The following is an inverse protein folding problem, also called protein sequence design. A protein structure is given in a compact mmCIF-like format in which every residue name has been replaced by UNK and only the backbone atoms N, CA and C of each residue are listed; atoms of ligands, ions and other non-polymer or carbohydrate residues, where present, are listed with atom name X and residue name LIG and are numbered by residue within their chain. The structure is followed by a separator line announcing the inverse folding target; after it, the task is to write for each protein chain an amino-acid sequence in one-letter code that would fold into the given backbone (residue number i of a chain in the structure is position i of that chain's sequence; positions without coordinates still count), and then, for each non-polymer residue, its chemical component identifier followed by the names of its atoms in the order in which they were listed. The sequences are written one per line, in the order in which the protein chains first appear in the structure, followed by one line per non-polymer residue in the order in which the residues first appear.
data_IF_626266779836
#
_entry.id   IF_626266779836
#
_cell.length_a   1.000
_cell.length_b   1.000
_cell.length_c   1.000
_cell.angle_alpha   90.00
_cell.angle_beta   90.00
_cell.angle_gamma   90.00
#
_symmetry.space_group_name_H-M   'P 1'
#
loop_
_entity.id
_entity.type
_entity.pdbx_description
1 polymer ?
#
# COMPACT_ATOMS: atom_id res chain seq x y z
N UNK A 1 -34.16 41.98 55.20
CA UNK A 1 -33.61 41.27 56.96
C UNK A 1 -32.52 40.83 56.46
N UNK A 2 -31.41 41.30 57.21
CA UNK A 2 -30.45 40.95 57.63
C UNK A 2 -29.68 39.04 57.35
N UNK A 3 -28.21 39.91 56.39
CA UNK A 3 -27.14 39.55 57.14
C UNK A 3 -26.75 38.10 58.12
N UNK A 4 -25.42 37.56 57.65
CA UNK A 4 -24.36 37.45 58.00
C UNK A 4 -23.06 36.98 57.28
N UNK A 5 -22.08 37.53 57.48
CA UNK A 5 -21.01 36.84 57.08
C UNK A 5 -20.38 36.40 58.35
N UNK A 6 -19.49 35.32 57.49
CA UNK A 6 -18.42 34.79 58.56
C UNK A 6 -17.21 34.15 57.27
N UNK A 7 -15.97 34.89 58.06
CA UNK A 7 -15.13 34.83 56.96
C UNK A 7 -14.03 33.62 58.11
N UNK A 8 -13.70 32.82 57.45
CA UNK A 8 -13.08 31.53 58.18
C UNK A 8 -11.02 31.81 57.70
N UNK A 9 -10.41 32.13 58.58
CA UNK A 9 -9.18 32.14 58.64
C UNK A 9 -8.61 31.02 58.33
N UNK A 10 -7.94 30.27 57.28
CA UNK A 10 -7.50 29.11 57.66
C UNK A 10 -6.34 29.47 57.32
N UNK A 11 -5.31 28.60 58.35
CA UNK A 11 -3.74 28.64 58.64
C UNK A 11 -3.07 28.22 57.55
N UNK A 12 -2.13 28.62 57.21
CA UNK A 12 -0.80 28.44 56.22
C UNK A 12 -0.24 27.25 56.96
N UNK A 13 -0.15 25.90 56.57
CA UNK A 13 0.65 25.28 57.43
C UNK A 13 1.67 24.88 55.61
N UNK A 14 2.57 25.44 56.50
CA UNK A 14 4.18 25.19 55.67
C UNK A 14 5.08 23.60 56.27
N UNK A 15 4.19 23.27 54.81
CA UNK A 15 5.00 20.98 54.58
C UNK A 15 6.31 21.47 54.42
N UNK A 16 7.43 21.53 54.96
CA UNK A 16 8.81 21.33 54.78
C UNK A 16 8.94 19.76 53.99
N UNK A 17 9.10 19.50 53.00
CA UNK A 17 9.48 17.72 52.35
C UNK A 17 11.23 18.34 51.87
N UNK A 18 11.50 17.16 52.50
CA UNK A 18 13.31 17.15 51.97
C UNK A 18 13.30 16.91 50.65
N UNK A 19 14.31 17.17 50.23
CA UNK A 19 14.74 17.04 48.62
C UNK A 19 15.02 15.13 48.80
N UNK A 20 14.89 14.88 47.81
CA UNK A 20 15.47 13.26 47.96
C UNK A 20 16.84 13.68 46.92
N UNK A 21 18.04 12.88 47.31
CA UNK A 21 19.08 12.67 46.89
C UNK A 21 19.35 12.53 45.38
N UNK A 22 20.00 13.04 44.90
CA UNK A 22 20.13 12.90 43.79
C UNK A 22 21.25 11.53 43.27
N UNK A 23 20.55 10.88 42.55
CA UNK A 23 21.30 9.45 42.31
C UNK A 23 20.63 9.13 40.85
N UNK A 24 22.38 8.95 40.12
CA UNK A 24 22.41 8.26 38.86
C UNK A 24 22.21 8.62 37.20
N UNK A 25 22.28 9.17 36.61
CA UNK A 25 22.64 8.75 35.44
C UNK A 25 22.44 7.09 35.00
N UNK A 26 21.08 7.03 34.63
CA UNK A 26 21.10 6.23 34.04
C UNK A 26 20.78 6.39 32.11
N UNK A 27 21.82 6.51 31.48
CA UNK A 27 22.27 6.59 30.01
C UNK A 27 21.46 5.29 29.43
N UNK A 28 20.37 5.29 29.57
CA UNK A 28 19.26 4.51 28.87
C UNK A 28 18.83 4.64 27.31
N UNK A 29 19.99 4.78 26.47
CA UNK A 29 19.55 5.18 24.81
C UNK A 29 19.41 3.87 24.48
N UNK A 30 17.38 3.92 24.67
CA UNK A 30 17.19 2.62 23.71
C UNK A 30 16.49 3.93 22.78
N UNK A 31 17.50 4.02 21.47
CA UNK A 31 17.10 4.61 20.56
C UNK A 31 16.09 4.02 19.98
N UNK A 32 15.00 4.49 20.11
CA UNK A 32 13.70 3.48 19.03
C UNK A 32 13.99 3.78 17.71
N UNK A 33 14.43 2.84 17.53
CA UNK A 33 14.97 2.30 15.65
C UNK A 33 14.09 2.50 15.25
N UNK A 34 13.35 4.17 15.23
CA UNK A 34 12.12 4.52 13.92
C UNK A 34 13.13 3.77 12.58
N UNK A 35 11.87 2.87 12.27
CA UNK A 35 12.00 2.00 11.16
C UNK A 35 12.22 3.22 9.38
N UNK A 36 12.79 3.33 9.37
CA UNK A 36 13.08 4.49 7.99
C UNK A 36 12.77 3.71 7.10
N UNK A 37 11.93 4.14 5.98
CA UNK A 37 11.77 3.72 4.77
C UNK A 37 12.81 2.72 4.09
N UNK A 38 12.61 1.83 3.97
CA UNK A 38 14.16 1.27 3.36
C UNK A 38 14.35 1.83 1.55
N UNK A 39 15.53 1.63 1.35
CA UNK A 39 16.26 2.16 0.28
C UNK A 39 15.63 1.32 -0.96
N UNK A 40 15.21 2.29 -2.01
CA UNK A 40 14.44 2.08 -2.97
C UNK A 40 15.17 0.65 -4.08
N UNK A 41 16.36 0.33 -3.51
CA UNK A 41 17.23 -0.13 -4.54
C UNK A 41 17.10 -1.82 -3.37
N UNK A 42 16.62 -1.73 -2.34
CA UNK A 42 16.58 -3.17 -1.42
C UNK A 42 15.85 -4.17 -1.61
N UNK A 43 14.91 -3.70 -2.84
CA UNK A 43 13.62 -5.12 -3.67
C UNK A 43 13.20 -5.14 -4.38
N UNK A 44 13.37 -5.83 -5.00
CA UNK A 44 13.20 -6.44 -6.59
C UNK A 44 11.70 -7.18 -6.87
N UNK A 45 10.87 -6.46 -7.91
CA UNK A 45 10.10 -7.16 -7.82
C UNK A 45 10.20 -7.88 -9.48
N UNK A 46 9.62 -9.21 -9.65
CA UNK A 46 9.00 -9.83 -11.19
C UNK A 46 7.63 -10.57 -10.45
N UNK A 47 7.24 -9.97 -12.00
CA UNK A 47 5.34 -10.36 -12.55
C UNK A 47 5.46 -11.41 -13.37
N UNK A 48 5.73 -12.32 -13.56
CA UNK A 48 5.12 -13.15 -14.40
C UNK A 48 3.37 -13.33 -14.98
N UNK A 49 2.91 -12.93 -16.13
CA UNK A 49 1.87 -12.81 -16.89
C UNK A 49 0.94 -13.97 -17.11
N UNK A 50 2.33 -15.24 -17.91
CA UNK A 50 1.85 -16.82 -17.78
C UNK A 50 1.96 -16.94 -16.72
N UNK A 51 2.28 -17.30 -15.27
CA UNK A 51 2.35 -17.85 -14.64
C UNK A 51 1.53 -17.49 -13.52
N UNK A 52 1.16 -16.15 -13.53
CA UNK A 52 0.22 -15.27 -12.94
C UNK A 52 0.82 -15.63 -11.43
N UNK A 53 1.66 -14.96 -11.63
CA UNK A 53 2.75 -15.11 -10.03
C UNK A 53 3.39 -13.40 -10.11
N UNK A 54 3.50 -12.80 -8.56
CA UNK A 54 4.47 -11.65 -8.39
C UNK A 54 5.27 -12.17 -7.36
N UNK A 55 6.52 -12.08 -7.35
CA UNK A 55 7.60 -12.40 -6.72
C UNK A 55 8.62 -11.63 -6.58
N UNK A 56 8.43 -11.25 -4.63
CA UNK A 56 9.08 -10.32 -4.23
C UNK A 56 10.50 -11.07 -4.02
N UNK A 57 11.54 -10.38 -3.58
CA UNK A 57 12.79 -10.21 -3.71
C UNK A 57 13.89 -9.53 -2.96
N UNK A 58 14.68 -9.72 -1.61
CA UNK A 58 15.05 -9.04 -1.26
C UNK A 58 16.99 -8.97 -2.06
N UNK A 59 17.57 -7.69 -2.65
CA UNK A 59 18.59 -7.56 -3.28
C UNK A 59 19.79 -7.72 -2.57
N UNK A 60 20.74 -8.94 -2.27
CA UNK A 60 21.85 -9.29 -1.60
C UNK A 60 22.97 -8.48 -1.77
N UNK A 61 23.74 -7.87 -1.04
CA UNK A 61 24.81 -6.86 -1.52
C UNK A 61 26.24 -7.81 -2.43
N UNK A 62 26.20 -8.68 -2.93
CA UNK A 62 26.70 -9.09 -4.15
C UNK A 62 26.59 -9.28 -5.19
N UNK A 63 24.96 -8.63 -5.30
CA UNK A 63 23.74 -8.07 -6.07
C UNK A 63 23.38 -9.39 -6.41
N UNK A 64 22.99 -10.43 -5.90
CA UNK A 64 22.26 -11.64 -5.62
C UNK A 64 20.83 -11.17 -5.87
N UNK A 65 19.88 -12.19 -5.41
CA UNK A 65 18.22 -12.09 -5.43
C UNK A 65 17.79 -13.02 -4.57
N UNK A 66 17.54 -13.00 -3.12
CA UNK A 66 17.18 -13.70 -2.21
C UNK A 66 15.50 -13.60 -2.35
N UNK A 67 15.12 -14.83 -2.64
CA UNK A 67 13.12 -14.94 -2.21
C UNK A 67 12.74 -14.87 -0.97
N UNK A 68 11.60 -13.48 -0.90
CA UNK A 68 11.12 -13.45 0.35
C UNK A 68 9.43 -14.18 -0.05
N UNK A 69 9.03 -13.60 -1.17
CA UNK A 69 7.69 -13.93 -1.36
C UNK A 69 7.19 -14.53 -2.41
N UNK A 70 6.23 -15.03 -2.67
CA UNK A 70 5.78 -15.08 -4.17
C UNK A 70 3.96 -15.15 -3.95
N UNK A 71 3.22 -14.14 -4.75
CA UNK A 71 2.15 -13.96 -4.73
C UNK A 71 1.13 -14.12 -5.69
N UNK A 72 -0.07 -14.83 -5.59
CA UNK A 72 -1.22 -15.21 -7.07
C UNK A 72 -1.50 -14.15 -7.90
N UNK A 73 -1.36 -13.57 -8.72
CA UNK A 73 -2.15 -11.89 -8.97
C UNK A 73 -3.06 -12.66 -10.72
N UNK A 74 -4.06 -11.57 -10.57
CA UNK A 74 -4.87 -12.13 -12.11
C UNK A 74 -4.21 -10.90 -12.94
N UNK A 75 -3.73 -11.92 -14.47
CA UNK A 75 -3.18 -11.20 -15.10
C UNK A 75 -4.17 -10.60 -16.45
N UNK A 76 -3.75 -10.06 -17.44
CA UNK A 76 -4.71 -9.77 -18.73
C UNK A 76 -5.22 -11.11 -19.36
N UNK A 77 -6.16 -10.63 -19.94
CA UNK A 77 -6.36 -12.19 -20.74
C UNK A 77 -5.90 -12.34 -21.71
N UNK A 78 -5.72 -13.27 -22.70
CA UNK A 78 -4.94 -14.51 -23.71
C UNK A 78 -5.59 -13.26 -24.74
N UNK A 79 -4.19 -12.83 -25.59
CA UNK A 79 -4.55 -11.98 -27.24
C UNK A 79 -4.68 -10.45 -27.10
N UNK A 80 -4.60 -9.80 -25.68
CA UNK A 80 -4.25 -8.39 -25.26
C UNK A 80 -2.57 -8.57 -25.77
N UNK A 81 -2.75 -8.00 -26.72
CA UNK A 81 -0.96 -7.78 -27.56
C UNK A 81 -0.26 -6.51 -26.60
N UNK A 82 -1.15 -5.85 -25.83
CA UNK A 82 -0.33 -4.46 -25.13
C UNK A 82 0.39 -4.65 -23.61
N UNK A 83 0.62 -5.80 -23.61
CA UNK A 83 2.13 -5.85 -22.28
C UNK A 83 3.14 -5.07 -22.04
N UNK A 84 2.88 -3.97 -21.94
CA UNK A 84 4.65 -3.98 -21.67
C UNK A 84 5.55 -4.68 -20.68
N UNK A 85 6.33 -5.39 -21.28
CA UNK A 85 7.29 -6.61 -20.72
C UNK A 85 8.36 -5.75 -20.19
N UNK A 86 9.30 -6.64 -19.44
CA UNK A 86 10.72 -5.96 -19.19
C UNK A 86 10.74 -4.90 -18.07
N UNK A 87 11.63 -4.30 -17.91
CA UNK A 87 12.17 -3.78 -16.47
C UNK A 87 11.29 -2.21 -16.06
N UNK A 88 11.42 -1.84 -15.18
CA UNK A 88 11.16 -0.64 -14.75
C UNK A 88 10.83 -0.32 -12.97
N UNK A 89 10.06 0.53 -12.83
CA UNK A 89 9.67 0.24 -11.12
C UNK A 89 8.32 0.98 -10.70
N UNK A 90 8.19 0.90 -9.46
CA UNK A 90 6.91 1.22 -8.84
C UNK A 90 7.56 2.93 -8.86
N UNK A 91 6.55 3.86 -8.96
CA UNK A 91 6.53 5.14 -9.22
C UNK A 91 5.29 5.77 -7.98
N UNK A 92 4.60 5.05 -7.47
CA UNK A 92 3.50 5.36 -6.37
C UNK A 92 2.64 4.47 -5.86
N UNK A 93 2.35 4.87 -4.24
CA UNK A 93 1.92 3.74 -3.67
C UNK A 93 0.35 4.51 -3.01
N UNK A 94 -0.37 3.83 -3.05
CA UNK A 94 -1.59 4.39 -2.34
C UNK A 94 -2.87 3.74 -1.91
N UNK A 95 -3.21 3.77 -0.72
CA UNK A 95 -4.37 3.11 0.01
C UNK A 95 -5.41 3.72 0.05
N UNK A 96 -6.65 2.85 0.14
CA UNK A 96 -8.14 3.14 0.07
C UNK A 96 -8.07 3.90 -1.38
N UNK A 97 -7.56 3.64 -2.71
CA UNK A 97 -7.79 4.57 -3.73
C UNK A 97 -9.06 5.05 -4.46
N UNK A 98 -9.65 5.85 -4.92
CA UNK A 98 -10.61 6.00 -5.63
C UNK A 98 -10.08 5.27 -6.95
N UNK A 99 -11.48 4.53 -7.89
CA UNK A 99 -10.97 4.04 -9.06
C UNK A 99 -11.70 4.94 -9.89
N UNK A 100 -11.32 5.27 -11.66
CA UNK A 100 -11.67 6.12 -12.40
C UNK A 100 -11.93 4.94 -13.65
N UNK A 101 -12.90 4.38 -13.87
CA UNK A 101 -13.08 3.74 -14.61
C UNK A 101 -13.00 4.03 -15.78
N UNK A 102 -12.21 3.12 -16.97
CA UNK A 102 -11.76 3.41 -18.45
C UNK A 102 -12.82 3.31 -19.01
N UNK A 103 -12.82 3.85 -19.98
CA UNK A 103 -13.84 3.75 -21.69
C UNK A 103 -13.78 2.22 -21.68
N UNK A 104 -13.21 1.23 -21.92
CA UNK A 104 -13.44 0.14 -21.71
C UNK A 104 -13.98 -0.77 -20.50
N UNK A 105 -13.37 -0.36 -19.27
CA UNK A 105 -14.57 -1.03 -18.14
C UNK A 105 -16.09 -0.24 -18.27
N UNK A 106 -16.03 0.68 -18.76
CA UNK A 106 -17.54 1.53 -19.07
C UNK A 106 -18.21 0.79 -20.13
N UNK A 107 -17.84 0.44 -21.03
CA UNK A 107 -18.15 -0.52 -21.76
C UNK A 107 -18.89 -1.63 -21.51
N UNK A 108 -17.91 -2.42 -20.80
CA UNK A 108 -18.21 -3.83 -20.06
C UNK A 108 -19.51 -3.77 -19.13
N UNK A 109 -19.54 -3.08 -17.95
CA UNK A 109 -20.15 -2.60 -17.12
C UNK A 109 -21.81 -2.45 -17.92
N UNK A 110 -21.57 -1.39 -18.57
CA UNK A 110 -22.84 -0.88 -19.10
C UNK A 110 -23.75 -2.53 -19.94
N UNK A 111 -22.81 -3.41 -20.95
CA UNK A 111 -23.37 -4.89 -21.27
C UNK A 111 -24.15 -4.84 -20.56
N UNK A 112 -23.35 -5.28 -18.78
CA UNK A 112 -24.23 -5.75 -18.30
C UNK A 112 -25.26 -5.14 -17.49
N UNK A 113 -25.68 -3.62 -18.11
CA UNK A 113 -26.81 -3.04 -17.50
C UNK A 113 -26.21 -2.52 -16.32
N UNK A 114 -24.94 -2.23 -15.96
CA UNK A 114 -24.09 -1.49 -15.02
C UNK A 114 -24.53 0.17 -15.48
N UNK A 115 -24.53 1.33 -15.49
CA UNK A 115 -23.85 2.41 -15.92
C UNK A 115 -22.94 2.44 -14.50
N UNK A 116 -21.80 2.67 -14.76
CA UNK A 116 -21.05 3.43 -14.11
C UNK A 116 -20.75 4.69 -13.84
N UNK A 117 -20.31 5.26 -12.52
CA UNK A 117 -20.09 6.94 -12.63
C UNK A 117 -18.87 7.40 -12.89
N UNK A 118 -18.33 8.45 -12.86
CA UNK A 118 -17.44 9.35 -13.13
C UNK A 118 -16.02 8.40 -12.61
N UNK A 119 -16.36 8.58 -10.90
CA UNK A 119 -15.56 8.21 -9.98
C UNK A 119 -16.40 7.11 -9.19
N UNK A 120 -15.68 6.29 -8.68
CA UNK A 120 -16.46 5.09 -7.48
C UNK A 120 -15.49 5.16 -6.34
N UNK A 121 -15.57 5.69 -5.29
CA UNK A 121 -15.34 6.02 -4.13
C UNK A 121 -14.74 4.55 -3.27
N UNK A 122 -13.59 4.46 -2.35
CA UNK A 122 -12.93 3.37 -1.53
C UNK A 122 -13.96 2.90 -1.29
N UNK A 123 -13.51 1.58 -0.88
CA UNK A 123 -14.91 0.66 -0.11
C UNK A 123 -15.82 0.57 -0.78
N UNK A 124 -16.25 1.11 -1.72
CA UNK A 124 -17.84 0.77 -2.58
C UNK A 124 -17.43 -1.09 -3.50
N UNK A 125 -18.57 -1.44 -3.47
CA UNK A 125 -18.60 -2.59 -4.30
C UNK A 125 -18.34 -2.72 -5.34
N UNK A 126 -18.64 -1.49 -6.41
CA UNK A 126 -17.87 -1.83 -7.74
C UNK A 126 -16.41 -0.97 -7.67
N UNK A 127 -15.48 -0.57 -6.91
CA UNK A 127 -14.81 -0.15 -6.71
C UNK A 127 -13.73 -1.07 -7.06
N UNK A 128 -12.97 -1.25 -8.28
CA UNK A 128 -11.89 -2.56 -9.01
C UNK A 128 -10.17 -2.07 -8.46
N UNK A 129 -10.20 -0.75 -8.02
CA UNK A 129 -8.92 -1.21 -7.33
C UNK A 129 -8.81 -1.38 -6.12
N UNK A 130 -9.67 -2.01 -5.15
CA UNK A 130 -9.53 -2.74 -3.95
C UNK A 130 -9.10 -1.73 -2.75
N UNK A 131 -8.15 -2.05 -2.24
CA UNK A 131 -7.88 -1.49 -1.21
C UNK A 131 -6.44 -0.85 -0.86
N UNK A 132 -5.84 -1.10 -2.15
CA UNK A 132 -4.58 -0.53 -2.49
C UNK A 132 -4.32 -0.19 -3.99
N UNK A 133 -3.39 0.45 -4.19
CA UNK A 133 -3.04 1.25 -5.62
C UNK A 133 -1.38 1.19 -5.66
N UNK A 134 -0.85 0.11 -6.31
CA UNK A 134 0.79 0.78 -7.09
C UNK A 134 1.11 1.27 -8.29
N UNK A 135 1.37 1.91 -8.85
CA UNK A 135 1.89 2.68 -10.08
C UNK A 135 2.98 2.20 -10.94
N UNK A 136 2.97 1.60 -11.75
CA UNK A 136 4.53 1.31 -11.93
C UNK A 136 4.98 2.37 -13.59
N UNK A 137 6.26 2.21 -13.54
CA UNK A 137 6.41 3.31 -14.82
C UNK A 137 6.13 2.47 -16.54
N UNK A 138 6.40 1.00 -16.13
CA UNK A 138 5.58 0.92 -17.59
C UNK A 138 3.95 1.26 -18.14
N UNK A 139 4.26 1.65 -19.16
CA UNK A 139 3.10 2.60 -19.88
C UNK A 139 2.69 1.34 -21.43
N UNK A 140 1.73 1.44 -21.57
CA UNK A 140 0.68 0.61 -22.54
C UNK A 140 1.13 1.46 -23.72
N UNK A 141 0.84 1.26 -25.51
CA UNK A 141 1.23 1.98 -26.24
C UNK A 141 0.47 3.11 -26.49
N UNK A 142 -0.78 3.68 -25.65
CA UNK A 142 -2.13 4.54 -25.53
C UNK A 142 -1.63 5.31 -24.07
N UNK A 143 -0.52 5.21 -23.84
CA UNK A 143 0.60 5.77 -22.72
C UNK A 143 -0.55 5.83 -21.22
N UNK A 144 -1.38 4.48 -21.33
CA UNK A 144 -1.76 4.03 -19.87
C UNK A 144 -1.01 3.62 -18.80
N UNK A 145 -0.86 3.82 -17.67
CA UNK A 145 -0.08 3.50 -16.27
C UNK A 145 -0.55 2.43 -16.41
N UNK A 146 0.37 1.03 -16.35
CA UNK A 146 0.26 0.04 -15.19
C UNK A 146 0.05 0.15 -13.87
N UNK A 147 -0.25 -1.07 -13.17
CA UNK A 147 -0.79 -1.07 -11.55
C UNK A 147 -1.10 -2.18 -11.25
N UNK A 148 -0.37 -2.56 -9.76
CA UNK A 148 -0.66 -3.49 -9.14
C UNK A 148 -1.80 -2.95 -8.57
N UNK A 149 -2.96 -3.84 -8.40
CA UNK A 149 -4.08 -3.07 -7.08
C UNK A 149 -4.97 -4.14 -6.76
N UNK A 150 -5.57 -4.11 -5.54
CA UNK A 150 -6.40 -5.06 -5.30
C UNK A 150 -7.67 -5.76 -5.86
N UNK A 151 -8.04 -6.40 -5.47
CA UNK A 151 -9.01 -7.23 -6.08
C UNK A 151 -10.50 -6.89 -5.18
N UNK A 152 -11.30 -6.80 -5.86
CA UNK A 152 -12.47 -6.66 -5.19
C UNK A 152 -13.38 -7.92 -5.24
N UNK A 153 -12.93 -8.93 -5.88
CA UNK A 153 -13.46 -10.12 -6.45
C UNK A 153 -12.23 -11.15 -6.18
N UNK A 154 -12.49 -11.81 -5.18
CA UNK A 154 -10.58 -12.86 -5.07
C UNK A 154 -10.42 -13.72 -5.96
N UNK A 155 -11.87 -14.16 -6.87
CA UNK A 155 -11.71 -15.36 -7.88
C UNK A 155 -11.00 -15.05 -9.51
N UNK A 156 -10.61 -13.36 -9.13
CA UNK A 156 -9.70 -12.97 -10.08
C UNK A 156 -8.84 -12.95 -9.90
N UNK A 157 -7.66 -13.50 -9.23
CA UNK A 157 -6.65 -13.46 -8.17
C UNK A 157 -6.27 -15.09 -9.58
N UNK A 158 -4.91 -15.23 -9.51
CA UNK A 158 -4.24 -16.40 -10.07
C UNK A 158 -5.02 -16.69 -11.44
N UNK A 159 -5.58 -15.75 -11.98
CA UNK A 159 -6.04 -16.04 -13.67
C UNK A 159 -5.97 -14.79 -14.70
N UNK A 160 -5.80 -15.05 -15.59
CA UNK A 160 -5.73 -14.51 -16.78
C UNK A 160 -6.95 -13.54 -17.06
N UNK A 161 -7.64 -12.51 -16.49
CA UNK A 161 -8.95 -12.44 -16.74
C UNK A 161 -8.97 -10.51 -16.42
N UNK A 162 -7.97 -9.82 -16.14
CA UNK A 162 -8.22 -8.61 -16.40
C UNK A 162 -7.29 -7.47 -17.86
N UNK A 163 -8.27 -6.18 -18.13
CA UNK A 163 -7.30 -5.65 -19.04
C UNK A 163 -5.60 -5.10 -19.27
N UNK A 164 -5.32 -5.68 -18.41
CA UNK A 164 -3.65 -5.46 -18.33
C UNK A 164 -3.39 -5.18 -16.79
N UNK A 165 -3.72 -4.42 -16.02
CA UNK A 165 -3.58 -4.50 -14.42
C UNK A 165 -3.30 -5.67 -13.32
N UNK A 166 -2.79 -6.09 -12.71
CA UNK A 166 -2.48 -6.92 -12.04
C UNK A 166 -3.23 -6.84 -10.71
N UNK A 167 -3.74 -7.65 -10.46
CA UNK A 167 -5.04 -8.40 -9.36
C UNK A 167 -4.32 -8.64 -8.36
N UNK A 168 -4.35 -8.21 -7.43
CA UNK A 168 -3.80 -8.99 -5.77
C UNK A 168 -4.99 -8.93 -4.86
N UNK A 169 -5.13 -10.19 -3.88
CA UNK A 169 -5.88 -9.87 -2.63
C UNK A 169 -5.36 -8.85 -1.81
N UNK A 170 -6.65 -8.49 -1.35
CA UNK A 170 -6.57 -7.23 -0.63
C UNK A 170 -5.32 -6.99 0.80
N UNK A 171 -5.20 -8.00 1.24
CA UNK A 171 -4.74 -8.35 2.58
C UNK A 171 -3.17 -8.46 2.09
N UNK A 172 -2.82 -9.66 1.18
CA UNK A 172 -1.38 -9.72 0.14
C UNK A 172 -0.88 -8.55 -0.06
N UNK A 173 -1.70 -7.66 -0.80
CA UNK A 173 -0.94 -6.23 -1.53
C UNK A 173 -1.04 -5.18 -0.40
N UNK A 174 -2.05 -5.10 0.32
CA UNK A 174 -1.54 -4.04 1.47
C UNK A 174 -0.15 -4.31 2.28
N UNK A 175 0.30 -5.74 2.38
CA UNK A 175 1.42 -6.66 2.98
C UNK A 175 2.70 -5.47 1.88
N UNK A 176 2.49 -6.06 0.78
CA UNK A 176 2.90 -5.85 -0.19
C UNK A 176 3.61 -4.09 -0.40
N UNK A 177 2.66 -3.47 -0.45
CA UNK A 177 2.42 -1.80 -0.45
C UNK A 177 3.18 -1.19 0.44
N UNK A 178 3.07 -1.75 2.03
CA UNK A 178 3.60 -1.25 3.09
C UNK A 178 5.26 -1.88 3.13
N UNK A 179 5.56 -3.05 2.42
CA UNK A 179 6.49 -3.39 2.79
C UNK A 179 7.92 -2.72 1.78
N UNK A 180 7.64 -2.35 0.48
CA UNK A 180 8.31 -1.90 -0.57
C UNK A 180 8.15 0.03 -0.98
N UNK A 181 9.30 0.30 -1.11
CA UNK A 181 9.09 2.11 -1.59
C UNK A 181 8.78 2.15 -2.36
N UNK A 182 8.75 3.13 -3.05
CA UNK A 182 8.77 3.92 -4.14
C UNK A 182 10.10 3.88 -5.01
N UNK A 183 10.15 3.48 -5.96
CA UNK A 183 11.53 3.47 -6.19
C UNK A 183 11.86 1.72 -6.92
N UNK A 184 11.24 1.36 -5.90
CA UNK A 184 11.62 -0.28 -6.46
C UNK A 184 11.23 -0.85 -7.68
N UNK A 185 12.80 -1.39 -8.26
CA UNK A 185 12.51 -2.21 -9.58
C UNK A 185 11.75 -3.37 -9.58
N UNK A 186 11.28 -3.43 -10.79
CA UNK A 186 9.78 -4.14 -11.48
C UNK A 186 10.37 -4.85 -12.48
N UNK A 187 10.25 -6.37 -13.01
CA UNK A 187 10.40 -6.88 -14.43
C UNK A 187 9.24 -7.73 -14.14
N UNK A 188 8.36 -7.37 -15.53
CA UNK A 188 7.31 -8.04 -16.12
C UNK A 188 7.55 -8.67 -17.37
N UNK A 189 7.35 -9.88 -16.82
CA UNK A 189 7.92 -11.12 -17.83
C UNK A 189 6.71 -11.48 -18.64
N UNK A 190 6.48 -12.44 -20.04
CA UNK A 190 5.43 -12.85 -20.11
C UNK A 190 4.61 -13.70 -19.87
#
# INVERSE_FOLDING_TARGET
MTMTSLVNLSLLMLLLFPSPPASGQQTGNTAEKVRGVPPANRYYIEISISGTSLSLYEKAADGGRVPLRTYPVGTAVRGLDVYPTGPGKVTGIYFDPWWYPTPYSRKIFRERGIDLPGAVPPGHPLNYMGKFKITLSHKTRKGAIYRIHGANYSWRVGKRVTGGCFAMHNDQGLELARTIPVGTEVNILP
#
